data_IF_396667838727
#
_entry.id   IF_396667838727
#
_cell.length_a   1.000
_cell.length_b   1.000
_cell.length_c   1.000
_cell.angle_alpha   90.00
_cell.angle_beta   90.00
_cell.angle_gamma   90.00
#
_symmetry.space_group_name_H-M   'P 1'
#
loop_
_entity.id
_entity.type
_entity.pdbx_description
1 polymer ?
#
# COMPACT_ATOMS: atom_id res chain seq x y z
N UNK A 1 -49.07 -25.38 -21.29
CA UNK A 1 -47.53 -24.59 -20.87
C UNK A 1 -47.55 -23.12 -21.75
N UNK A 2 -47.65 -21.82 -21.36
CA UNK A 2 -47.95 -20.81 -21.51
C UNK A 2 -46.98 -19.98 -22.65
N UNK A 3 -47.20 -20.32 -24.22
CA UNK A 3 -46.56 -20.11 -25.28
C UNK A 3 -46.04 -18.60 -25.16
N UNK A 4 -46.79 -17.76 -24.53
CA UNK A 4 -46.25 -16.34 -24.46
C UNK A 4 -44.97 -16.38 -23.46
N UNK A 5 -44.90 -17.09 -22.13
CA UNK A 5 -44.28 -16.95 -21.02
C UNK A 5 -42.73 -17.49 -21.50
N UNK A 6 -42.72 -18.49 -22.36
CA UNK A 6 -42.02 -19.33 -22.89
C UNK A 6 -41.20 -17.89 -24.00
N UNK A 7 -41.51 -17.19 -25.07
CA UNK A 7 -41.16 -16.01 -25.13
C UNK A 7 -40.60 -14.84 -25.12
N UNK A 8 -41.06 -14.35 -23.98
CA UNK A 8 -40.39 -13.24 -22.81
C UNK A 8 -39.08 -13.92 -22.71
N UNK A 9 -39.28 -15.51 -21.54
CA UNK A 9 -38.21 -15.95 -21.69
C UNK A 9 -36.61 -16.26 -21.92
N UNK A 10 -37.30 -16.26 -23.88
CA UNK A 10 -36.07 -16.42 -24.41
C UNK A 10 -35.63 -14.98 -25.06
N UNK A 11 -36.59 -13.91 -24.92
CA UNK A 11 -36.24 -12.40 -25.35
C UNK A 11 -35.37 -11.85 -24.15
N UNK A 12 -35.56 -11.80 -22.98
CA UNK A 12 -35.02 -11.90 -21.42
C UNK A 12 -33.10 -12.38 -21.52
N UNK A 13 -33.30 -13.53 -21.72
CA UNK A 13 -32.36 -14.62 -22.12
C UNK A 13 -31.28 -13.90 -22.78
N UNK A 14 -31.87 -13.50 -24.53
CA UNK A 14 -31.11 -12.89 -25.27
C UNK A 14 -30.58 -11.74 -25.32
N UNK A 15 -31.35 -10.88 -24.67
CA UNK A 15 -30.99 -9.13 -23.72
C UNK A 15 -29.85 -9.67 -23.03
N UNK A 16 -30.23 -9.96 -21.93
CA UNK A 16 -29.07 -10.74 -20.84
C UNK A 16 -27.58 -11.01 -21.47
N UNK A 17 -27.61 -11.95 -22.64
CA UNK A 17 -26.27 -12.10 -23.57
C UNK A 17 -25.67 -11.03 -24.15
N UNK A 18 -26.26 -10.59 -24.93
CA UNK A 18 -26.05 -9.42 -25.85
C UNK A 18 -25.47 -8.46 -25.11
N UNK A 19 -26.09 -7.73 -23.79
CA UNK A 19 -25.42 -6.71 -22.72
C UNK A 19 -24.22 -7.48 -22.25
N UNK A 20 -24.42 -8.71 -21.42
CA UNK A 20 -23.24 -9.84 -21.12
C UNK A 20 -22.06 -9.56 -22.03
N UNK A 21 -22.27 -9.67 -23.49
CA UNK A 21 -21.02 -9.71 -24.83
C UNK A 21 -20.44 -8.52 -24.70
N UNK A 22 -21.43 -7.38 -24.61
CA UNK A 22 -21.21 -5.95 -25.17
C UNK A 22 -20.30 -5.38 -23.78
N UNK A 23 -20.84 -5.84 -22.57
CA UNK A 23 -19.52 -5.63 -21.25
C UNK A 23 -18.48 -6.34 -21.36
N UNK A 24 -18.54 -7.38 -21.82
CA UNK A 24 -16.89 -8.68 -22.09
C UNK A 24 -15.96 -8.21 -23.24
N UNK A 25 -16.49 -7.56 -24.40
CA UNK A 25 -16.06 -6.50 -24.98
C UNK A 25 -15.39 -5.03 -24.67
N UNK A 26 -16.41 -4.04 -24.06
CA UNK A 26 -15.67 -2.95 -23.34
C UNK A 26 -14.70 -3.25 -22.30
N UNK A 27 -14.86 -4.30 -21.65
CA UNK A 27 -13.47 -4.48 -20.40
C UNK A 27 -12.54 -5.00 -21.52
N UNK A 28 -12.67 -5.77 -21.91
CA UNK A 28 -11.24 -6.42 -22.86
C UNK A 28 -10.83 -5.23 -23.66
N UNK A 29 -11.42 -4.37 -25.03
CA UNK A 29 -11.15 -2.86 -24.84
C UNK A 29 -10.15 -2.44 -23.96
N UNK A 30 -11.05 -2.21 -22.82
CA UNK A 30 -10.25 -1.13 -21.68
C UNK A 30 -8.72 -1.70 -21.00
N UNK A 31 -8.87 -3.14 -21.13
CA UNK A 31 -7.67 -3.92 -20.59
C UNK A 31 -6.65 -3.59 -21.76
N UNK A 32 -6.88 -4.17 -23.28
CA UNK A 32 -5.84 -4.03 -24.72
C UNK A 32 -5.37 -2.59 -24.31
N UNK A 33 -6.22 -1.32 -23.96
CA UNK A 33 -5.88 0.04 -24.33
C UNK A 33 -4.77 0.17 -23.26
N UNK A 34 -4.76 -0.33 -21.92
CA UNK A 34 -4.42 -0.03 -20.98
C UNK A 34 -2.91 -0.78 -20.87
N UNK A 35 -2.88 -2.20 -21.65
CA UNK A 35 -2.04 -2.72 -21.83
C UNK A 35 -0.93 -2.24 -22.78
N UNK A 36 -1.47 -1.37 -23.86
CA UNK A 36 -0.78 -0.68 -24.25
C UNK A 36 -0.13 0.65 -23.92
N UNK A 37 -1.14 1.53 -23.28
CA UNK A 37 -0.29 2.56 -22.47
C UNK A 37 0.40 1.83 -21.34
N UNK A 38 0.76 0.98 -20.75
CA UNK A 38 1.46 0.18 -19.99
C UNK A 38 2.99 -0.28 -20.79
N UNK A 39 2.71 -0.62 -22.22
CA UNK A 39 4.03 -0.70 -22.24
C UNK A 39 4.53 0.42 -23.20
N UNK A 40 3.85 1.88 -23.46
CA UNK A 40 4.99 2.78 -23.76
C UNK A 40 5.39 3.37 -22.12
N UNK A 41 4.76 3.36 -21.44
CA UNK A 41 4.97 4.24 -20.06
C UNK A 41 6.50 3.45 -19.69
N UNK A 42 6.83 1.75 -19.93
CA UNK A 42 7.94 1.37 -19.98
C UNK A 42 8.94 1.35 -20.34
N UNK A 43 9.07 2.03 -21.36
CA UNK A 43 9.86 2.60 -22.57
C UNK A 43 10.22 4.20 -22.10
N UNK A 44 9.65 4.49 -20.82
CA UNK A 44 10.19 6.16 -20.24
C UNK A 44 11.02 5.83 -19.62
N UNK A 45 12.35 5.99 -19.02
CA UNK A 45 13.08 6.21 -18.00
C UNK A 45 12.53 7.32 -16.79
N UNK A 46 12.81 6.88 -15.72
CA UNK A 46 11.98 7.78 -14.50
C UNK A 46 13.08 9.22 -14.67
N UNK A 47 12.58 10.25 -14.94
CA UNK A 47 13.60 11.72 -14.54
C UNK A 47 13.36 11.97 -13.31
N UNK A 48 14.74 12.48 -12.66
CA UNK A 48 14.00 13.39 -11.45
C UNK A 48 13.85 14.56 -11.93
N UNK A 49 12.61 15.09 -11.41
CA UNK A 49 12.58 16.50 -10.89
C UNK A 49 13.11 17.36 -10.32
N UNK A 50 12.95 18.97 -10.68
CA UNK A 50 13.91 19.70 -9.39
C UNK A 50 13.16 19.59 -8.20
N UNK A 51 12.16 19.23 -7.58
CA UNK A 51 11.14 18.77 -6.18
C UNK A 51 11.94 17.60 -5.66
N UNK A 52 11.73 16.64 -6.75
CA UNK A 52 12.19 15.17 -6.24
C UNK A 52 13.81 15.06 -5.72
N UNK A 53 14.62 15.71 -6.53
CA UNK A 53 16.11 15.98 -6.72
C UNK A 53 16.62 16.53 -5.52
N UNK A 54 15.51 17.90 -5.17
CA UNK A 54 16.29 18.66 -3.99
C UNK A 54 15.43 19.27 -3.20
N UNK A 55 14.10 18.65 -3.09
CA UNK A 55 13.33 19.58 -1.95
C UNK A 55 12.52 18.37 -1.14
N UNK A 56 12.15 17.39 -1.71
CA UNK A 56 11.53 15.81 -1.13
C UNK A 56 12.15 15.46 0.06
N UNK A 57 13.50 15.14 -0.18
CA UNK A 57 14.46 14.06 0.72
C UNK A 57 14.57 15.20 2.21
N UNK A 58 14.89 16.57 2.06
CA UNK A 58 14.28 17.78 3.20
C UNK A 58 13.24 18.00 3.28
N UNK A 59 11.85 17.59 2.88
CA UNK A 59 10.61 17.44 3.26
C UNK A 59 10.01 16.79 3.94
N UNK A 60 10.60 15.35 3.70
CA UNK A 60 10.41 14.45 4.02
C UNK A 60 11.13 13.67 5.53
N UNK A 61 12.05 14.03 5.83
CA UNK A 61 13.24 14.35 6.63
C UNK A 61 12.32 15.40 7.73
N UNK A 62 11.69 16.58 7.51
CA UNK A 62 11.74 17.52 8.30
C UNK A 62 10.22 17.20 8.70
N UNK A 63 9.34 16.67 7.88
CA UNK A 63 7.87 16.40 8.17
C UNK A 63 7.94 15.18 9.13
N UNK A 64 8.96 13.72 8.87
CA UNK A 64 9.22 13.14 9.86
C UNK A 64 9.87 13.47 11.06
N UNK A 65 10.74 14.10 11.30
CA UNK A 65 11.30 14.88 12.14
C UNK A 65 9.82 15.66 13.59
N UNK A 66 9.57 16.27 12.73
CA UNK A 66 8.16 16.67 13.44
C UNK A 66 7.35 16.20 14.16
N UNK A 67 7.01 14.81 12.94
CA UNK A 67 5.66 14.06 13.46
C UNK A 67 6.46 13.26 14.70
N UNK A 68 7.53 12.66 14.82
CA UNK A 68 8.34 12.13 15.58
C UNK A 68 8.53 12.43 17.03
N UNK A 69 8.35 14.05 16.71
CA UNK A 69 8.57 14.67 18.65
C UNK A 69 7.33 14.64 18.31
N UNK A 70 5.73 15.28 17.52
CA UNK A 70 4.45 15.13 18.40
C UNK A 70 4.04 14.48 18.57
N UNK A 71 4.50 13.11 18.27
CA UNK A 71 3.64 11.64 18.38
C UNK A 71 4.67 11.49 19.16
N UNK A 72 6.04 11.19 20.17
CA UNK A 72 6.47 10.81 21.15
C UNK A 72 5.88 10.15 22.18
N UNK A 73 5.41 10.86 22.83
CA UNK A 73 4.20 10.39 24.19
C UNK A 73 3.66 8.98 23.68
N UNK A 74 2.93 9.45 22.33
CA UNK A 74 1.80 8.18 21.97
C UNK A 74 2.54 7.01 21.08
N UNK A 75 4.43 7.27 20.95
CA UNK A 75 4.97 6.12 20.31
C UNK A 75 5.78 5.30 22.06
N UNK A 76 5.97 6.39 22.92
CA UNK A 76 6.45 5.87 24.09
C UNK A 76 4.94 4.93 25.25
N UNK A 77 4.01 5.68 24.92
CA UNK A 77 2.60 4.55 25.16
C UNK A 77 1.97 3.58 25.20
N UNK A 78 2.28 3.57 23.60
CA UNK A 78 1.90 2.37 22.99
C UNK A 78 3.12 1.43 22.91
N UNK A 79 5.23 1.83 23.08
CA UNK A 79 5.78 0.95 23.31
C UNK A 79 5.32 0.27 24.65
N UNK A 80 5.17 0.71 25.50
CA UNK A 80 4.95 0.69 26.56
C UNK A 80 4.09 -0.43 26.94
N UNK A 81 2.58 -0.33 26.26
CA UNK A 81 1.67 -1.12 26.39
C UNK A 81 2.42 -2.65 25.43
N UNK A 82 2.57 -2.70 24.51
CA UNK A 82 3.65 -3.91 23.48
C UNK A 82 4.33 -4.40 24.28
N UNK A 83 5.06 -3.90 25.32
CA UNK A 83 6.16 -4.58 26.37
C UNK A 83 5.22 -5.65 27.69
N UNK A 84 3.96 -4.62 27.78
CA UNK A 84 3.50 -5.44 28.89
C UNK A 84 2.36 -6.33 28.19
N UNK A 85 1.81 -5.67 27.31
CA UNK A 85 0.87 -7.09 26.51
C UNK A 85 1.47 -7.91 25.65
N UNK A 86 2.33 -7.80 25.11
CA UNK A 86 3.07 -8.77 24.27
C UNK A 86 4.55 -9.33 24.82
N UNK A 87 5.30 -8.51 25.45
CA UNK A 87 6.14 -8.90 25.96
C UNK A 87 7.34 -7.97 24.92
N UNK A 88 8.66 -9.08 25.25
CA UNK A 88 9.74 -8.66 24.46
C UNK A 88 9.96 -9.58 22.90
N UNK A 89 10.82 -8.52 21.76
CA UNK A 89 10.83 -7.21 21.59
C UNK A 89 9.57 -6.23 21.67
N UNK A 90 9.53 -5.22 21.84
CA UNK A 90 8.87 -4.46 21.34
C UNK A 90 8.48 -3.70 20.15
N UNK A 91 9.28 -3.77 19.49
CA UNK A 91 9.33 -3.66 17.87
C UNK A 91 10.02 -5.24 17.21
N UNK A 92 8.45 -4.91 15.78
CA UNK A 92 8.68 -6.18 14.78
C UNK A 92 9.91 -5.21 14.01
N UNK A 93 10.67 -5.91 13.13
CA UNK A 93 11.09 -6.17 12.17
C UNK A 93 11.20 -6.56 10.83
N UNK A 94 10.55 -6.45 9.47
CA UNK A 94 10.41 -7.16 8.53
C UNK A 94 11.38 -6.35 7.43
N UNK A 95 11.99 -7.16 6.49
CA UNK A 95 13.13 -7.00 5.13
C UNK A 95 12.07 -6.62 4.19
N UNK A 96 12.14 -5.32 3.62
CA UNK A 96 11.24 -4.69 2.55
C UNK A 96 12.33 -4.11 1.53
N UNK A 97 11.94 -4.26 0.01
CA UNK A 97 12.58 -3.62 -0.76
C UNK A 97 12.38 -1.86 -1.17
N UNK A 98 13.13 -1.68 -0.75
CA UNK A 98 13.33 0.23 -0.98
C UNK A 98 13.74 0.91 -2.23
N UNK A 99 14.32 1.71 -2.68
CA UNK A 99 14.77 2.26 -3.44
C UNK A 99 15.91 1.52 -4.27
N UNK A 100 15.43 1.23 -5.64
CA UNK A 100 16.11 0.40 -6.85
C UNK A 100 15.94 -1.31 -6.13
N UNK A 101 15.36 -1.72 -5.50
CA UNK A 101 15.42 -2.70 -5.20
C UNK A 101 15.64 -2.78 -3.89
N UNK A 102 16.64 -2.20 -3.46
CA UNK A 102 17.64 -2.44 -2.16
C UNK A 102 16.95 -2.53 -1.17
N UNK A 103 17.06 -4.03 -0.26
CA UNK A 103 16.31 -4.32 1.29
C UNK A 103 16.55 -3.40 1.89
N UNK A 104 15.75 -2.66 2.74
CA UNK A 104 15.69 -2.34 4.41
C UNK A 104 14.91 -3.44 5.53
N UNK A 105 15.29 -2.72 6.39
CA UNK A 105 14.76 -3.27 7.68
C UNK A 105 13.35 -2.17 8.35
N UNK A 106 12.13 -2.65 7.84
CA UNK A 106 10.96 -1.97 8.22
C UNK A 106 10.33 -1.68 9.43
N UNK A 107 10.53 -0.83 10.04
CA UNK A 107 9.99 -0.89 11.77
C UNK A 107 8.51 -0.89 12.24
N UNK A 108 8.21 -1.55 13.17
CA UNK A 108 6.55 -1.58 13.66
C UNK A 108 6.41 -1.85 14.77
N UNK A 109 5.42 -1.58 15.94
CA UNK A 109 5.54 -2.01 16.91
C UNK A 109 4.89 -3.63 16.67
N UNK A 110 5.22 -4.49 17.57
CA UNK A 110 4.65 -5.98 17.66
C UNK A 110 3.15 -6.00 17.94
N UNK A 111 2.08 -6.50 17.18
CA UNK A 111 0.74 -6.79 17.32
C UNK A 111 0.65 -7.98 17.32
N UNK A 112 1.28 -9.76 17.40
CA UNK A 112 1.48 -10.50 17.66
C UNK A 112 2.26 -11.49 18.87
N UNK A 113 1.90 -12.63 19.37
CA UNK A 113 2.86 -12.71 20.31
C UNK A 113 3.85 -13.65 19.43
N UNK A 114 4.28 -14.24 20.24
CA UNK A 114 5.38 -15.67 19.75
C UNK A 114 5.14 -16.87 19.73
N UNK A 115 4.08 -17.22 20.42
CA UNK A 115 3.62 -18.57 20.99
C UNK A 115 3.22 -19.84 19.36
N UNK A 116 4.05 -20.58 20.40
CA UNK A 116 4.42 -21.83 19.26
C UNK A 116 3.87 -23.08 19.73
N UNK A 117 3.84 -23.94 18.89
CA UNK A 117 3.46 -25.62 18.79
C UNK A 117 4.13 -26.21 19.54
N UNK A 118 3.77 -27.47 20.04
CA UNK A 118 4.82 -28.72 20.28
C UNK A 118 6.25 -28.92 20.00
N UNK A 119 6.35 -28.92 18.39
CA UNK A 119 7.03 -28.81 17.58
C UNK A 119 8.15 -27.70 17.75
N UNK A 120 7.85 -26.13 18.56
CA UNK A 120 8.58 -25.63 17.95
C UNK A 120 8.07 -24.46 16.78
N UNK A 121 7.23 -24.85 16.02
CA UNK A 121 6.46 -23.98 15.24
C UNK A 121 5.76 -22.54 15.59
N UNK A 122 5.76 -21.65 15.18
CA UNK A 122 4.70 -20.40 15.05
C UNK A 122 3.27 -20.82 15.18
N UNK A 123 2.50 -20.37 15.88
CA UNK A 123 1.16 -20.67 15.84
C UNK A 123 1.02 -20.27 14.43
N UNK A 124 -0.26 -20.66 14.07
CA UNK A 124 -1.30 -19.63 13.12
C UNK A 124 -1.07 -17.94 13.27
N UNK A 125 -0.97 -17.33 12.35
CA UNK A 125 -1.48 -15.74 12.75
C UNK A 125 -2.61 -15.17 13.44
N UNK A 126 -4.03 -16.45 13.51
CA UNK A 126 -5.17 -15.99 13.60
C UNK A 126 -5.03 -16.09 15.41
N UNK A 127 -4.03 -17.09 15.82
CA UNK A 127 -4.35 -16.79 17.24
C UNK A 127 -3.24 -16.32 17.87
N UNK A 128 -2.19 -15.91 17.44
CA UNK A 128 -0.80 -14.90 17.97
C UNK A 128 -1.40 -13.70 17.28
N UNK A 129 -2.15 -12.90 16.61
CA UNK A 129 -3.12 -11.47 16.66
C UNK A 129 -3.61 -11.45 17.62
N UNK A 130 -3.66 -11.02 19.00
CA UNK A 130 -4.27 -10.54 19.99
C UNK A 130 -5.51 -9.61 19.85
N UNK A 131 -6.47 -9.41 20.78
CA UNK A 131 -7.17 -8.03 20.47
C UNK A 131 -6.61 -6.81 20.32
N UNK A 132 -5.52 -6.91 21.54
CA UNK A 132 -4.54 -5.84 21.53
C UNK A 132 -3.83 -5.03 20.51
N UNK A 133 -3.24 -6.62 19.37
CA UNK A 133 -2.90 -6.09 18.45
C UNK A 133 -3.64 -6.05 16.83
N UNK A 134 -5.14 -6.11 17.18
CA UNK A 134 -5.94 -5.79 15.91
C UNK A 134 -6.21 -4.95 16.51
N UNK A 135 -6.35 -3.93 17.89
CA UNK A 135 -6.80 -2.60 18.03
C UNK A 135 -5.84 -1.70 17.63
N UNK A 136 -4.16 -2.24 17.39
CA UNK A 136 -2.64 -1.35 17.09
C UNK A 136 -3.05 -1.25 15.54
N UNK A 137 -3.08 -1.90 14.77
CA UNK A 137 -3.64 -2.45 13.68
C UNK A 137 -4.64 -2.20 13.09
N UNK A 138 -5.98 -1.33 13.91
CA UNK A 138 -6.96 -1.09 13.10
C UNK A 138 -6.73 0.42 13.61
N UNK A 139 -6.08 1.43 14.36
CA UNK A 139 -5.63 2.93 14.69
C UNK A 139 -4.58 2.99 13.87
N UNK A 140 -3.44 2.11 12.85
CA UNK A 140 -2.33 2.34 12.41
C UNK A 140 -1.26 2.41 13.81
N UNK A 141 -1.73 2.37 15.00
CA UNK A 141 -0.27 2.84 15.59
C UNK A 141 0.75 1.99 15.61
N UNK A 142 0.65 0.93 14.85
CA UNK A 142 1.55 -0.33 14.81
C UNK A 142 2.70 0.28 13.88
N UNK A 143 2.58 1.34 13.00
CA UNK A 143 3.31 1.62 11.94
C UNK A 143 3.90 2.97 12.42
N UNK A 144 4.00 3.33 13.60
CA UNK A 144 4.16 5.02 13.66
C UNK A 144 5.74 5.08 13.84
N UNK A 145 6.91 3.67 13.84
CA UNK A 145 7.93 3.44 14.25
C UNK A 145 8.22 3.44 12.79
N UNK A 146 7.71 3.61 11.58
CA UNK A 146 8.13 3.43 10.04
C UNK A 146 8.91 5.10 10.60
N UNK A 147 8.03 6.21 11.18
CA UNK A 147 8.95 7.37 11.09
C UNK A 147 10.71 7.17 11.78
N UNK A 148 11.15 6.16 11.91
CA UNK A 148 12.61 6.14 12.07
C UNK A 148 13.41 5.79 10.91
N UNK A 149 12.38 4.77 9.60
CA UNK A 149 12.51 4.39 8.19
C UNK A 149 12.52 5.73 7.36
N UNK A 150 12.21 6.85 7.93
CA UNK A 150 11.99 7.78 7.15
C UNK A 150 12.98 9.00 7.29
N UNK A 151 13.40 9.31 8.86
CA UNK A 151 14.50 9.61 9.54
C UNK A 151 15.75 9.12 8.54
N UNK A 152 15.93 7.81 8.45
CA UNK A 152 17.17 7.12 8.19
C UNK A 152 17.44 7.63 6.51
N UNK A 153 15.75 7.62 5.92
CA UNK A 153 15.74 7.75 4.29
C UNK A 153 15.85 6.36 3.51
N UNK A 154 15.75 5.39 4.18
CA UNK A 154 14.91 4.38 3.68
C UNK A 154 13.40 4.49 3.26
N UNK A 155 12.70 5.56 3.54
CA UNK A 155 11.49 5.61 3.36
C UNK A 155 11.08 7.29 2.98
N UNK A 156 10.17 7.80 2.21
CA UNK A 156 9.69 9.06 2.28
C UNK A 156 8.74 9.36 2.75
N UNK A 157 7.70 10.22 3.12
CA UNK A 157 6.14 10.53 3.41
C UNK A 157 5.47 10.02 2.87
N UNK A 158 5.67 10.31 1.71
CA UNK A 158 4.54 10.03 -0.17
C UNK A 158 5.56 9.17 -1.02
N UNK A 159 5.42 7.72 -1.79
CA UNK A 159 5.84 7.10 -2.00
C UNK A 159 4.75 5.82 -2.67
N UNK A 160 5.17 4.62 -3.32
CA UNK A 160 4.53 3.64 -3.34
C UNK A 160 5.00 2.38 -1.90
N UNK A 161 3.73 1.76 -1.22
CA UNK A 161 3.94 1.44 0.00
C UNK A 161 4.89 -0.14 -0.16
N UNK A 162 5.84 -0.22 0.24
CA UNK A 162 6.76 -1.25 0.28
C UNK A 162 5.95 -2.72 0.78
N UNK A 163 6.09 -3.55 -0.05
CA UNK A 163 5.91 -4.92 -0.31
C UNK A 163 6.55 -5.75 0.25
N UNK A 164 6.54 -7.23 0.01
CA UNK A 164 7.21 -8.21 0.95
C UNK A 164 8.20 -8.29 -0.33
N UNK A 165 9.67 -8.92 0.06
CA UNK A 165 10.70 -9.32 -0.75
C UNK A 165 10.22 -10.49 -1.38
N UNK A 166 9.78 -11.21 -1.29
CA UNK A 166 8.77 -12.21 -2.43
C UNK A 166 8.03 -12.02 -3.24
N UNK A 167 7.76 -10.57 -3.64
CA UNK A 167 6.94 -9.90 -4.74
C UNK A 167 8.17 -9.43 -5.51
N UNK A 168 9.52 -9.10 -5.08
CA UNK A 168 9.89 -8.59 -6.64
C UNK A 168 10.60 -9.33 -7.39
N UNK A 169 10.78 -11.09 -7.41
CA UNK A 169 10.61 -11.82 -8.71
C UNK A 169 9.54 -11.68 -9.64
N UNK A 170 8.32 -11.47 -9.07
CA UNK A 170 6.82 -11.90 -9.50
C UNK A 170 6.68 -10.33 -10.53
N UNK A 171 7.70 -8.95 -10.24
CA UNK A 171 7.12 -7.52 -11.27
C UNK A 171 7.61 -8.00 -12.49
N UNK A 172 6.49 -7.82 -13.49
CA UNK A 172 7.24 -7.33 -14.83
C UNK A 172 7.78 -6.10 -14.72
N UNK A 173 8.28 -5.82 -16.06
CA UNK A 173 8.96 -4.44 -16.08
C UNK A 173 8.01 -3.48 -15.81
N UNK A 174 7.18 -3.09 -15.87
CA UNK A 174 6.42 -2.01 -15.85
C UNK A 174 5.71 -2.09 -14.07
N UNK A 175 5.34 -3.30 -13.23
CA UNK A 175 5.69 -2.88 -12.50
C UNK A 175 6.98 -2.97 -11.33
N UNK A 176 7.84 -3.13 -11.69
CA UNK A 176 8.76 -2.96 -11.01
C UNK A 176 9.73 -1.71 -10.84
N UNK A 177 9.07 -0.69 -12.02
CA UNK A 177 9.32 0.72 -11.88
C UNK A 177 8.60 1.78 -10.38
N UNK A 178 8.27 0.88 -9.71
CA UNK A 178 7.72 1.55 -8.48
C UNK A 178 8.66 1.29 -7.77
N UNK A 179 10.21 1.08 -7.98
CA UNK A 179 10.96 1.14 -7.23
C UNK A 179 12.05 2.01 -7.28
N UNK A 180 11.79 2.82 -8.85
CA UNK A 180 12.87 3.88 -9.06
C UNK A 180 12.49 5.28 -7.89
N UNK A 181 11.98 5.02 -7.10
CA UNK A 181 11.37 6.04 -5.73
C UNK A 181 11.34 5.09 -4.63
N UNK A 182 11.94 6.10 -3.78
CA UNK A 182 11.68 5.60 -1.92
C UNK A 182 10.32 5.10 -1.91
N UNK A 183 9.77 4.25 -1.15
CA UNK A 183 8.73 3.72 -1.06
C UNK A 183 8.07 4.70 0.25
N UNK A 184 7.13 4.88 0.47
CA UNK A 184 6.31 6.08 1.32
C UNK A 184 5.02 5.15 1.98
N UNK A 185 5.42 5.97 3.57
CA UNK A 185 4.37 5.88 4.03
C UNK A 185 2.69 5.97 3.84
N UNK A 186 2.46 6.49 3.00
CA UNK A 186 1.49 7.15 2.41
C UNK A 186 1.59 7.00 0.98
N UNK A 187 0.70 7.07 -0.20
CA UNK A 187 0.96 6.64 -1.53
C UNK A 187 -0.32 7.04 -2.21
N UNK A 188 -0.23 7.33 -3.70
CA UNK A 188 -1.03 7.25 -4.54
C UNK A 188 -2.20 6.11 -4.80
N UNK A 189 -1.82 5.00 -4.52
CA UNK A 189 -2.77 3.41 -4.71
C UNK A 189 -3.43 3.61 -3.22
N UNK A 190 -2.09 4.05 -2.23
CA UNK A 190 -3.25 3.72 -0.68
C UNK A 190 -4.80 4.98 -0.52
N UNK A 191 -4.68 6.00 -1.27
CA UNK A 191 -5.99 7.41 -1.19
C UNK A 191 -6.86 6.65 -1.79
N UNK A 192 -6.33 5.77 -3.00
CA UNK A 192 -7.18 5.45 -4.29
C UNK A 192 -7.99 4.05 -4.11
N UNK A 193 -8.11 3.48 -2.57
CA UNK A 193 -8.64 2.68 -2.41
C UNK A 193 -7.93 1.24 -1.38
N UNK A 194 -6.71 1.17 -0.90
CA UNK A 194 -6.32 0.77 -0.20
C UNK A 194 -6.09 -0.93 -0.88
N UNK A 195 -6.87 -2.03 -0.23
CA UNK A 195 -7.26 -3.30 -0.48
C UNK A 195 -8.80 -3.31 -1.27
N UNK A 196 -9.44 -2.43 -1.18
CA UNK A 196 -10.22 -2.53 -2.27
C UNK A 196 -10.21 -2.55 -3.71
N UNK A 197 -9.20 -1.94 -3.98
CA UNK A 197 -8.30 -2.31 -5.51
C UNK A 197 -8.16 -3.01 -5.60
N UNK A 198 -7.87 -3.53 -6.98
CA UNK A 198 -7.53 -4.98 -7.41
C UNK A 198 -5.56 -4.87 -7.29
N UNK A 199 -4.86 -5.62 -7.54
CA UNK A 199 -3.18 -5.64 -7.76
C UNK A 199 -3.19 -4.80 -9.29
N UNK A 200 -3.19 -5.18 -10.01
CA UNK A 200 -3.10 -4.09 -11.19
C UNK A 200 -2.98 -2.35 -11.34
N UNK A 201 -4.32 -2.43 -10.65
CA UNK A 201 -4.98 -1.17 -10.26
C UNK A 201 -3.76 -0.47 -9.20
N UNK A 202 -3.18 -1.21 -8.51
CA UNK A 202 -2.14 -0.66 -7.24
C UNK A 202 -0.88 -0.19 -7.70
N UNK A 203 -0.49 -1.20 -8.96
CA UNK A 203 0.86 -1.08 -9.26
C UNK A 203 0.79 0.17 -10.63
N UNK A 204 -0.64 -0.13 -11.24
CA UNK A 204 -0.61 1.47 -11.90
C UNK A 204 -0.77 2.72 -11.32
N UNK A 205 -1.60 2.89 -10.14
CA UNK A 205 -1.02 4.37 -9.48
C UNK A 205 0.25 4.33 -8.65
N UNK A 206 0.70 2.98 -8.69
CA UNK A 206 2.26 3.73 -7.66
C UNK A 206 3.08 3.54 -9.27
N UNK A 207 2.96 3.29 -10.55
CA UNK A 207 3.96 3.99 -11.41
C UNK A 207 3.20 5.15 -11.86
N UNK A 208 2.42 5.29 -12.04
CA UNK A 208 1.93 6.98 -12.24
C UNK A 208 2.10 8.08 -11.09
N UNK A 209 2.11 7.69 -9.71
CA UNK A 209 2.78 8.82 -9.10
C UNK A 209 4.35 8.82 -9.59
N UNK A 210 5.60 7.41 -9.50
CA UNK A 210 6.69 7.51 -9.99
C UNK A 210 6.67 8.83 -11.35
N UNK A 211 5.88 8.32 -12.43
CA UNK A 211 5.86 9.31 -13.61
C UNK A 211 5.59 10.65 -12.64
N UNK A 212 4.81 11.04 -12.53
CA UNK A 212 3.93 12.73 -11.76
C UNK A 212 4.55 13.60 -10.30
N UNK A 213 5.75 12.93 -9.77
CA UNK A 213 6.06 13.49 -8.48
C UNK A 213 6.40 14.79 -8.39
N UNK A 214 5.08 15.57 -7.66
CA UNK A 214 5.30 17.09 -7.30
C UNK A 214 5.12 17.77 -6.19
N UNK A 215 5.39 18.63 -5.51
CA UNK A 215 5.10 19.06 -4.30
C UNK A 215 3.65 19.07 -3.81
N UNK A 216 3.27 19.69 -4.61
CA UNK A 216 1.70 19.73 -4.50
C UNK A 216 0.72 18.40 -4.67
N UNK A 217 1.45 17.15 -5.62
CA UNK A 217 1.19 16.05 -5.71
C UNK A 217 0.89 15.48 -4.32
N UNK A 218 2.05 15.60 -3.83
CA UNK A 218 2.70 14.95 -2.82
C UNK A 218 1.78 15.55 -1.28
N UNK A 219 1.55 16.72 -1.17
CA UNK A 219 0.32 17.61 -0.24
C UNK A 219 -0.68 17.24 -0.63
N UNK A 220 -1.19 17.21 -1.77
CA UNK A 220 -2.86 16.59 -1.60
C UNK A 220 -2.61 15.18 -1.09
N UNK A 221 -1.89 14.48 -1.61
CA UNK A 221 -1.71 12.57 -1.32
C UNK A 221 -1.98 12.65 0.29
N UNK A 222 -1.28 13.21 1.01
CA UNK A 222 -1.26 13.74 3.06
C UNK A 222 -2.32 14.41 3.10
N UNK A 223 -3.01 15.37 2.79
CA UNK A 223 -4.34 15.50 2.96
C UNK A 223 -5.67 14.63 2.71
N UNK A 224 -5.29 13.88 1.47
CA UNK A 224 -6.06 12.47 1.16
C UNK A 224 -6.09 11.72 2.42
N UNK A 225 -4.89 11.26 2.40
CA UNK A 225 -4.58 10.65 3.62
C UNK A 225 -4.92 10.81 5.28
N UNK A 226 -4.68 11.88 5.67
CA UNK A 226 -5.59 12.39 6.86
C UNK A 226 -7.10 12.11 6.52
N UNK A 227 -7.32 12.82 5.81
CA UNK A 227 -9.55 12.94 5.73
C UNK A 227 -9.47 11.07 5.74
N UNK A 228 -9.07 10.10 5.16
CA UNK A 228 -9.18 8.40 5.29
C UNK A 228 -9.21 8.51 6.31
N UNK A 229 -7.92 8.55 7.16
CA UNK A 229 -7.86 8.41 8.35
C UNK A 229 -8.96 8.57 9.49
N UNK A 230 -9.38 9.99 9.37
CA UNK A 230 -10.27 10.63 9.93
C UNK A 230 -11.69 10.27 9.76
N UNK A 231 -11.96 9.64 8.78
CA UNK A 231 -13.00 9.10 8.23
C UNK A 231 -13.26 7.64 8.76
N UNK A 232 -12.15 6.97 9.01
CA UNK A 232 -12.35 5.56 9.92
C UNK A 232 -13.37 5.27 10.62
N UNK A 233 -14.59 4.88 10.45
CA UNK A 233 -15.61 4.65 11.92
C UNK A 233 -15.36 3.22 11.94
#
# INVERSE_FOLDING_TARGET
MDKKKLAIDAAVGAVAGMIGYQIGKFVKKKKAVRESENKAEQRIPHKQGFYEKYIKRPQDFCCALLASIGLSPVMLITGLLVRIKLGSPVLFTQDRPGLNGKIFKLYKFRTMTDERDENGELLPDEVRLTKFGKTLRSTSLDELPELINMLKGDMAVVGPRPLLVRYLSRYDEYQARRHEVRPGFTGLAQVHGRNAISWVEKFDWDVKYVNHITFFGDWKIILQTVNTVLKRE
#
